data_IF_645339964944
#
_entry.id   IF_645339964944
#
_cell.length_a   1.000
_cell.length_b   1.000
_cell.length_c   1.000
_cell.angle_alpha   90.00
_cell.angle_beta   90.00
_cell.angle_gamma   90.00
#
_symmetry.space_group_name_H-M   'P 1'
#
loop_
_entity.id
_entity.type
_entity.pdbx_description
1 polymer ?
#
# COMPACT_ATOMS: atom_id res chain seq x y z
N UNK A 1 -15.02 -10.75 -9.39
CA UNK A 1 -14.22 -10.31 -9.64
C UNK A 1 -14.68 -9.84 -11.04
N UNK A 2 -14.03 -8.28 -11.12
CA UNK A 2 -13.90 -7.41 -12.39
C UNK A 2 -12.00 -7.72 -12.70
N UNK A 3 -12.05 -7.81 -14.19
CA UNK A 3 -10.79 -7.44 -14.54
C UNK A 3 -10.63 -6.97 -16.33
N UNK A 4 -9.86 -5.95 -16.66
CA UNK A 4 -10.51 -5.30 -17.82
C UNK A 4 -8.73 -5.80 -18.46
N UNK A 5 -8.43 -6.04 -19.49
CA UNK A 5 -7.35 -6.19 -20.18
C UNK A 5 -7.23 -5.48 -20.94
N UNK A 6 -6.00 -4.62 -20.59
CA UNK A 6 -5.96 -3.45 -21.64
C UNK A 6 -3.95 -3.96 -21.68
N UNK A 7 -4.12 -4.56 -23.31
CA UNK A 7 -2.94 -4.65 -23.50
C UNK A 7 -3.49 -4.03 -25.05
N UNK A 8 -2.12 -3.10 -25.45
CA UNK A 8 -2.12 -2.22 -26.54
C UNK A 8 -1.30 -3.14 -27.97
N UNK A 9 -0.95 -4.60 -27.51
CA UNK A 9 -0.56 -5.02 -28.28
C UNK A 9 -1.68 -6.63 -28.30
N UNK A 10 -2.60 -6.69 -28.17
CA UNK A 10 -3.69 -7.53 -28.16
C UNK A 10 -5.10 -6.85 -28.23
N UNK A 11 -5.58 -7.84 -29.78
CA UNK A 11 -6.77 -6.85 -29.73
C UNK A 11 -6.84 -5.17 -30.57
N UNK A 12 -5.73 -5.33 -31.32
CA UNK A 12 -6.08 -3.53 -31.77
C UNK A 12 -6.22 -2.61 -30.69
N UNK A 13 -5.53 -2.91 -29.31
CA UNK A 13 -5.48 -1.54 -28.34
C UNK A 13 -7.31 -1.90 -27.75
N UNK A 14 -8.11 -2.58 -28.39
CA UNK A 14 -9.64 -2.25 -27.99
C UNK A 14 -9.62 -3.11 -25.97
N UNK A 15 -10.28 -2.55 -25.05
CA UNK A 15 -10.48 -2.70 -23.87
C UNK A 15 -11.44 -4.27 -23.86
N UNK A 16 -11.05 -5.13 -23.66
CA UNK A 16 -12.22 -6.10 -23.19
C UNK A 16 -12.63 -6.34 -21.47
N UNK A 17 -14.05 -5.92 -21.10
CA UNK A 17 -14.27 -5.85 -19.68
C UNK A 17 -15.13 -7.10 -19.46
N UNK A 18 -14.66 -8.05 -18.28
CA UNK A 18 -15.26 -9.11 -18.07
C UNK A 18 -16.05 -8.49 -16.76
N UNK A 19 -17.25 -8.34 -16.43
CA UNK A 19 -18.21 -8.42 -14.74
C UNK A 19 -18.50 -10.02 -14.33
N UNK A 20 -17.90 -10.47 -13.30
CA UNK A 20 -18.43 -11.77 -12.56
C UNK A 20 -19.15 -11.33 -10.93
N UNK A 21 -19.98 -11.78 -10.44
CA UNK A 21 -20.30 -11.85 -9.19
C UNK A 21 -20.60 -10.09 -8.44
N UNK A 22 -20.86 -9.77 -7.24
CA UNK A 22 -21.61 -9.28 -6.53
C UNK A 22 -20.17 -8.00 -5.97
N UNK A 23 -20.70 -6.78 -5.68
CA UNK A 23 -19.93 -6.35 -4.67
C UNK A 23 -19.52 -6.46 -3.48
N UNK A 24 -20.19 -7.30 -2.61
CA UNK A 24 -20.44 -8.34 -1.60
C UNK A 24 -21.66 -9.06 -1.33
N UNK A 25 -21.57 -9.21 -0.24
CA UNK A 25 -22.89 -10.51 0.00
C UNK A 25 -24.28 -10.41 -0.14
N UNK A 26 -24.80 -10.93 -0.85
CA UNK A 26 -26.09 -10.31 -1.53
C UNK A 26 -26.18 -8.87 -1.52
N UNK A 27 -25.04 -8.37 -2.32
CA UNK A 27 -24.83 -7.07 -2.87
C UNK A 27 -25.52 -6.96 -4.08
N UNK A 28 -25.25 -5.58 -4.81
CA UNK A 28 -25.13 -5.05 -6.42
C UNK A 28 -24.43 -5.86 -6.93
N UNK A 29 -24.22 -5.90 -8.51
CA UNK A 29 -23.67 -7.05 -9.05
C UNK A 29 -22.03 -6.05 -9.35
N UNK A 30 -21.47 -6.44 -9.35
CA UNK A 30 -19.71 -6.08 -9.78
C UNK A 30 -19.85 -5.46 -11.58
N UNK A 31 -19.71 -3.78 -11.16
CA UNK A 31 -19.84 -2.99 -12.83
C UNK A 31 -18.27 -2.53 -13.42
N UNK A 32 -17.85 -2.04 -14.43
CA UNK A 32 -17.16 -1.19 -14.92
C UNK A 32 -16.65 0.20 -13.38
N UNK A 33 -17.44 0.27 -12.85
CA UNK A 33 -17.28 1.49 -12.43
C UNK A 33 -17.02 1.02 -10.65
N UNK A 34 -17.44 0.09 -10.08
CA UNK A 34 -16.48 -0.88 -9.00
C UNK A 34 -15.28 -0.55 -8.51
N UNK A 35 -14.80 0.45 -7.57
CA UNK A 35 -13.67 0.23 -6.59
C UNK A 35 -12.97 -0.33 -5.58
N UNK A 36 -11.91 -1.19 -6.60
CA UNK A 36 -10.77 -2.23 -5.63
C UNK A 36 -9.91 -1.63 -5.11
N UNK A 37 -10.20 -1.71 -3.69
CA UNK A 37 -8.61 -1.71 -3.55
C UNK A 37 -7.60 -2.46 -4.18
N UNK A 38 -6.35 -1.97 -4.55
CA UNK A 38 -5.50 -2.77 -5.09
C UNK A 38 -4.21 -3.55 -4.65
N UNK A 39 -4.34 -3.32 -3.17
CA UNK A 39 -3.45 -3.83 -2.03
C UNK A 39 -1.57 -3.83 -2.74
N UNK A 40 -0.72 -4.81 -2.51
CA UNK A 40 0.69 -4.33 -3.15
C UNK A 40 1.09 -3.98 -4.45
N UNK A 41 -0.32 -4.04 -5.07
CA UNK A 41 0.33 -3.27 -6.49
C UNK A 41 0.41 -1.40 -6.52
N UNK A 42 -0.12 -1.14 -5.53
CA UNK A 42 0.10 0.21 -4.90
C UNK A 42 1.80 0.55 -4.75
N UNK A 43 2.64 -0.80 -4.59
CA UNK A 43 4.21 -0.25 -4.61
C UNK A 43 4.63 0.01 -5.87
N UNK A 44 4.17 0.03 -7.20
CA UNK A 44 4.49 0.22 -8.70
C UNK A 44 4.43 1.60 -8.68
N UNK A 45 3.45 2.78 -7.98
CA UNK A 45 3.02 3.98 -7.72
C UNK A 45 4.06 4.69 -6.65
N UNK A 46 4.38 3.93 -5.61
CA UNK A 46 5.92 4.19 -4.45
C UNK A 46 6.70 4.34 -5.39
N UNK A 47 7.29 3.24 -6.03
CA UNK A 47 8.26 3.34 -6.84
C UNK A 47 8.52 4.44 -7.73
N UNK A 48 7.56 4.82 -8.73
CA UNK A 48 7.47 5.92 -10.08
C UNK A 48 7.81 7.19 -9.28
N UNK A 49 7.09 7.67 -7.93
CA UNK A 49 7.54 8.55 -7.14
C UNK A 49 8.79 8.55 -6.74
N UNK A 50 9.66 7.53 -6.30
CA UNK A 50 11.07 7.34 -5.72
C UNK A 50 12.29 7.47 -7.30
N UNK A 51 11.55 6.90 -8.27
CA UNK A 51 12.35 7.37 -9.51
C UNK A 51 12.41 8.42 -9.82
N UNK A 52 11.16 9.29 -9.75
CA UNK A 52 10.86 10.89 -9.99
C UNK A 52 11.77 11.54 -9.11
N UNK A 53 11.58 11.25 -8.12
CA UNK A 53 12.03 11.86 -6.87
C UNK A 53 14.38 12.39 -7.11
N UNK A 54 14.68 10.93 -8.10
CA UNK A 54 16.34 10.49 -7.96
C UNK A 54 16.24 11.45 -9.90
N UNK A 55 15.44 11.09 -10.45
CA UNK A 55 15.39 12.24 -11.55
C UNK A 55 15.71 13.60 -11.49
N UNK A 56 14.95 14.14 -10.66
CA UNK A 56 15.00 15.46 -9.86
C UNK A 56 16.49 15.40 -8.84
N UNK A 57 17.05 15.11 -9.23
CA UNK A 57 18.36 15.28 -8.14
C UNK A 57 18.04 15.01 -6.48
N UNK A 58 16.77 14.87 -6.10
CA UNK A 58 16.68 14.62 -4.52
C UNK A 58 17.20 13.63 -3.87
N UNK A 59 17.44 12.76 -4.38
CA UNK A 59 17.73 11.53 -3.93
C UNK A 59 18.51 10.70 -4.60
N UNK A 60 19.42 9.47 -4.42
CA UNK A 60 19.96 8.37 -5.37
C UNK A 60 19.06 6.77 -4.71
N UNK A 61 19.23 5.89 -5.86
CA UNK A 61 18.81 4.65 -4.83
C UNK A 61 20.16 4.32 -4.59
N UNK A 62 21.10 4.59 -4.95
CA UNK A 62 21.58 4.03 -3.92
C UNK A 62 22.47 4.55 -2.47
N UNK A 63 21.66 6.06 -2.22
CA UNK A 63 21.14 6.56 -0.91
C UNK A 63 21.10 4.94 0.27
N UNK A 64 21.99 5.27 1.27
CA UNK A 64 21.62 4.61 1.80
C UNK A 64 20.58 4.80 3.37
N UNK A 65 20.18 4.01 4.33
CA UNK A 65 18.67 4.88 4.67
C UNK A 65 19.18 5.70 5.67
N UNK A 66 20.61 5.76 6.11
CA UNK A 66 21.39 6.76 6.99
C UNK A 66 21.53 8.03 6.92
N UNK A 67 20.97 8.50 5.43
CA UNK A 67 21.23 9.44 5.03
C UNK A 67 20.37 10.23 5.58
N UNK A 68 18.89 9.74 5.28
CA UNK A 68 17.55 10.38 6.38
C UNK A 68 17.11 10.00 7.62
N UNK A 69 17.94 8.73 8.15
CA UNK A 69 17.32 8.69 9.80
C UNK A 69 18.89 8.32 10.10
N UNK A 70 20.05 9.29 10.54
CA UNK A 70 21.20 8.97 11.01
C UNK A 70 21.32 8.41 12.50
N UNK A 71 19.46 8.95 13.37
CA UNK A 71 19.55 8.57 14.51
C UNK A 71 18.52 7.41 14.80
N UNK A 72 17.36 6.95 13.71
CA UNK A 72 17.01 6.14 13.52
C UNK A 72 17.10 4.57 12.99
N UNK A 73 16.52 3.65 13.35
CA UNK A 73 17.05 2.12 12.81
C UNK A 73 18.62 1.65 12.55
N UNK A 74 19.12 1.80 14.00
CA UNK A 74 21.06 1.94 13.84
C UNK A 74 21.24 -0.13 13.53
N UNK A 75 20.05 -1.05 13.18
CA UNK A 75 20.63 -2.28 13.02
C UNK A 75 20.48 -2.08 11.14
N UNK A 76 19.69 -0.78 10.40
CA UNK A 76 19.67 -1.24 9.15
C UNK A 76 20.20 0.14 8.44
N UNK A 77 20.60 0.79 9.04
CA UNK A 77 21.30 2.03 8.50
C UNK A 77 22.68 1.83 7.38
N UNK A 78 22.90 0.77 6.83
CA UNK A 78 23.84 0.12 5.28
C UNK A 78 22.55 -0.34 4.72
N UNK A 79 21.59 -0.24 4.48
CA UNK A 79 20.32 -1.07 3.55
C UNK A 79 20.58 0.40 2.60
N UNK A 80 20.57 0.15 1.96
CA UNK A 80 20.30 1.25 0.74
C UNK A 80 18.64 1.44 -0.36
N UNK A 81 18.42 2.21 -0.74
CA UNK A 81 16.83 2.62 -1.12
C UNK A 81 16.56 1.95 -2.40
N UNK A 82 17.37 1.23 -3.38
CA UNK A 82 17.46 0.11 -4.27
C UNK A 82 17.12 -1.37 -3.73
N UNK A 83 17.94 -1.30 -2.70
CA UNK A 83 17.72 -2.63 -1.83
C UNK A 83 16.21 -3.22 -1.46
N UNK A 84 15.58 -1.81 -0.57
CA UNK A 84 14.15 -1.92 -0.46
C UNK A 84 13.38 -2.27 -1.14
N UNK A 85 13.59 -1.03 -2.45
CA UNK A 85 12.52 -1.23 -3.58
C UNK A 85 12.65 -2.58 -4.16
N UNK A 86 13.70 -3.15 -4.65
CA UNK A 86 13.36 -4.53 -5.22
C UNK A 86 13.49 -5.58 -3.88
N UNK A 87 12.96 -5.42 -2.44
CA UNK A 87 12.92 -7.01 -1.54
C UNK A 87 14.17 -7.47 -1.77
N UNK A 88 15.44 -6.77 -1.72
CA UNK A 88 16.76 -7.24 -1.09
C UNK A 88 17.49 -6.88 0.25
N UNK A 89 16.88 -5.74 0.64
CA UNK A 89 17.33 -5.07 1.99
C UNK A 89 17.72 -6.23 3.11
N UNK A 90 17.00 -7.50 3.51
CA UNK A 90 16.76 -8.20 4.67
C UNK A 90 15.95 -7.31 5.62
N UNK A 91 15.17 -6.70 5.64
CA UNK A 91 14.85 -5.66 6.82
C UNK A 91 13.24 -6.83 7.10
N UNK A 92 13.23 -7.51 8.51
CA UNK A 92 12.14 -8.18 8.42
C UNK A 92 10.70 -7.66 8.35
N UNK A 93 9.50 -8.65 8.13
CA UNK A 93 8.36 -8.49 7.92
C UNK A 93 7.49 -7.61 9.30
N UNK A 94 6.70 -7.09 9.04
CA UNK A 94 5.84 -6.48 10.48
C UNK A 94 4.67 -7.39 9.62
N UNK A 95 4.41 -7.78 8.42
CA UNK A 95 2.53 -7.94 8.59
C UNK A 95 1.86 -8.97 9.50
N UNK A 96 2.76 -10.16 9.87
CA UNK A 96 2.51 -11.27 10.54
C UNK A 96 2.26 -10.94 11.87
N UNK A 97 3.15 -9.86 12.58
CA UNK A 97 2.78 -8.90 13.90
C UNK A 97 1.52 -7.99 13.95
N UNK A 98 1.51 -7.38 12.89
CA UNK A 98 0.20 -6.37 12.80
C UNK A 98 -1.31 -6.85 12.54
N UNK A 99 -0.88 -8.59 11.93
CA UNK A 99 -2.25 -9.02 11.53
C UNK A 99 -2.76 -9.69 13.01
N UNK A 100 -1.94 -9.59 13.96
CA UNK A 100 -2.54 -10.23 15.09
C UNK A 100 -3.07 -9.28 15.37
N UNK A 101 -2.47 -8.22 15.80
CA UNK A 101 -2.98 -7.07 16.29
C UNK A 101 -4.32 -6.57 16.24
N UNK A 102 -4.52 -6.69 14.58
CA UNK A 102 -5.34 -6.26 13.95
C UNK A 102 -6.80 -6.71 14.14
N UNK A 103 -6.32 -8.37 14.57
CA UNK A 103 -7.70 -9.45 14.95
C UNK A 103 -8.45 -8.81 16.45
N UNK A 104 -7.38 -8.31 17.22
CA UNK A 104 -7.91 -8.05 18.38
C UNK A 104 -8.85 -6.68 18.51
N UNK A 105 -8.37 -5.53 17.68
CA UNK A 105 -8.86 -4.25 17.39
C UNK A 105 -9.03 -3.94 15.58
N UNK A 106 -9.83 -4.65 15.11
CA UNK A 106 -10.29 -4.37 13.64
C UNK A 106 -10.45 -2.54 13.08
N UNK A 107 -10.38 -1.35 14.32
CA UNK A 107 -10.64 -0.67 14.24
C UNK A 107 -9.69 0.60 14.02
N UNK A 108 -8.63 -0.26 14.91
CA UNK A 108 -7.55 0.42 15.10
C UNK A 108 -6.77 0.76 14.03
N UNK A 109 -5.95 2.20 13.79
CA UNK A 109 -5.55 2.95 13.00
C UNK A 109 -3.76 2.66 13.59
N UNK A 110 -3.15 2.59 12.51
CA UNK A 110 -1.75 2.33 13.13
C UNK A 110 -0.84 3.09 12.31
N UNK A 111 0.05 4.11 12.90
CA UNK A 111 0.53 5.26 12.49
C UNK A 111 2.13 4.72 11.99
N UNK A 112 3.07 4.82 10.57
CA UNK A 112 4.06 4.55 10.78
C UNK A 112 4.60 4.42 11.28
N UNK A 113 5.15 5.21 12.33
CA UNK A 113 6.25 4.92 13.25
C UNK A 113 5.79 3.44 14.23
N UNK A 114 4.65 3.54 14.84
CA UNK A 114 4.10 1.91 15.68
C UNK A 114 4.45 0.94 14.41
N UNK A 115 4.06 0.69 12.81
CA UNK A 115 4.32 -0.18 12.37
C UNK A 115 5.65 -0.13 12.40
N UNK A 116 6.59 0.51 12.22
CA UNK A 116 8.21 0.38 12.29
C UNK A 116 8.50 -0.18 13.65
N UNK A 117 8.14 0.04 14.77
CA UNK A 117 8.51 -0.17 15.84
C UNK A 117 7.92 -1.57 15.90
N UNK A 118 7.21 -1.97 15.63
CA UNK A 118 6.90 -3.55 16.11
C UNK A 118 8.16 -4.32 15.59
N UNK A 119 9.12 -4.06 14.30
CA UNK A 119 10.42 -4.58 13.74
C UNK A 119 12.00 -3.86 13.46
N UNK A 120 11.53 -2.51 14.30
CA UNK A 120 13.01 -1.81 13.84
C UNK A 120 13.87 -2.40 15.00
N UNK A 121 13.59 -3.15 16.20
CA UNK A 121 15.08 -3.55 17.02
C UNK A 121 15.43 -4.57 16.51
N UNK A 122 14.90 -5.26 15.64
CA UNK A 122 15.47 -6.79 15.31
C UNK A 122 16.28 -6.61 13.71
N UNK A 123 17.16 -7.53 14.00
CA UNK A 123 18.15 -8.11 12.92
C UNK A 123 18.12 -7.77 11.33
N UNK A 124 19.03 -7.77 10.71
CA UNK A 124 18.48 -8.14 9.17
C UNK A 124 18.69 -9.88 9.38
N UNK A 125 17.82 -10.08 8.27
CA UNK A 125 17.51 -11.75 8.24
C UNK A 125 18.88 -12.15 7.13
N UNK A 126 19.48 -11.44 6.27
CA UNK A 126 20.38 -11.42 5.77
C UNK A 126 21.07 -10.22 5.08
N UNK A 127 22.61 -10.60 4.45
CA UNK A 127 23.25 -9.05 4.34
C UNK A 127 22.28 -9.05 3.09
N UNK A 128 22.22 -7.42 3.16
CA UNK A 128 21.85 -6.82 1.92
C UNK A 128 22.16 -6.54 1.07
N UNK A 129 21.39 -7.45 -0.20
CA UNK A 129 21.34 -7.70 -1.95
C UNK A 129 21.99 -9.22 -1.91
N UNK A 130 22.27 -9.74 -0.46
CA UNK A 130 22.68 -11.38 -1.30
C UNK A 130 21.51 -12.51 -1.36
N UNK A 131 20.06 -12.33 -0.95
CA UNK A 131 19.08 -12.63 -1.12
C UNK A 131 17.63 -11.84 -1.49
N UNK A 132 16.49 -12.24 -1.76
CA UNK A 132 15.45 -12.03 -2.34
C UNK A 132 14.64 -12.32 -0.58
N UNK A 133 13.84 -11.17 -0.23
CA UNK A 133 12.73 -11.79 0.56
C UNK A 133 11.43 -10.57 0.61
N UNK A 134 10.48 -10.82 0.54
CA UNK A 134 9.18 -10.03 0.24
C UNK A 134 9.01 -9.73 1.62
N UNK A 135 9.04 -7.95 2.13
CA UNK A 135 9.14 -7.43 2.85
C UNK A 135 8.12 -6.24 2.83
N UNK A 136 7.06 -5.68 3.62
CA UNK A 136 6.38 -4.53 3.61
C UNK A 136 7.26 -3.45 3.90
N UNK A 137 7.77 -3.96 5.58
CA UNK A 137 8.67 -2.68 6.15
C UNK A 137 9.66 -2.13 4.94
N UNK A 138 10.12 -2.45 3.90
CA UNK A 138 10.48 -2.06 3.23
C UNK A 138 10.17 -0.86 2.37
N UNK A 139 8.60 -0.66 2.26
CA UNK A 139 7.85 0.15 1.90
C UNK A 139 7.55 1.25 2.48
N UNK A 140 7.09 1.07 3.62
CA UNK A 140 6.72 1.99 4.91
C UNK A 140 8.30 2.27 5.09
N UNK A 141 9.28 2.24 4.95
CA UNK A 141 10.70 3.27 5.01
C UNK A 141 10.57 4.05 3.90
N UNK A 142 10.36 3.21 2.24
CA UNK A 142 10.14 4.03 1.50
C UNK A 142 9.35 5.32 1.47
N UNK A 143 8.29 5.18 1.86
CA UNK A 143 7.54 6.36 2.09
C UNK A 143 7.84 7.29 2.93
N UNK A 144 8.19 7.13 4.62
CA UNK A 144 9.09 7.71 5.02
C UNK A 144 10.00 9.14 4.73
N UNK A 145 10.92 8.06 3.15
CA UNK A 145 11.83 8.63 2.75
C UNK A 145 11.16 9.88 1.49
N UNK A 146 10.14 9.24 1.17
CA UNK A 146 9.37 10.36 0.43
C UNK A 146 8.96 11.65 1.12
N UNK A 147 8.45 11.06 2.36
CA UNK A 147 7.53 12.39 3.21
C UNK A 147 9.24 13.17 4.19
N UNK A 148 9.69 12.94 4.09
CA UNK A 148 11.07 13.63 4.60
C UNK A 148 11.83 14.65 3.96
N UNK A 149 11.78 13.92 2.46
CA UNK A 149 12.38 14.74 1.08
C UNK A 149 11.25 15.70 0.87
N UNK A 150 9.76 15.84 0.74
CA UNK A 150 9.25 16.50 -0.12
C UNK A 150 8.21 17.55 1.04
N UNK A 151 8.83 16.58 2.16
CA UNK A 151 7.63 17.67 3.29
C UNK A 151 6.03 17.16 2.86
N UNK A 152 5.75 16.38 2.20
CA UNK A 152 4.46 16.32 2.02
C UNK A 152 4.03 14.38 1.92
N UNK A 153 3.26 14.15 2.05
CA UNK A 153 2.61 12.77 2.29
C UNK A 153 2.34 11.85 0.63
N UNK A 154 3.03 10.74 1.17
CA UNK A 154 3.07 10.03 -0.64
C UNK A 154 1.39 9.77 -1.00
N UNK A 155 0.24 10.19 -0.27
CA UNK A 155 -1.08 10.56 -1.22
C UNK A 155 -0.94 11.38 -1.42
N UNK A 156 -0.45 12.62 -1.32
CA UNK A 156 -0.13 14.42 -2.03
C UNK A 156 0.99 13.86 -3.29
N UNK A 157 1.92 13.02 -3.03
CA UNK A 157 3.14 13.32 -4.42
C UNK A 157 2.35 12.34 -5.29
N UNK A 158 1.95 11.00 -4.86
CA UNK A 158 0.84 10.27 -5.88
C UNK A 158 0.03 11.01 -6.44
N UNK A 159 -0.78 11.74 -6.12
CA UNK A 159 -2.16 12.47 -6.86
C UNK A 159 -1.12 13.46 -7.55
N UNK A 160 -1.09 14.47 -7.32
CA UNK A 160 0.18 15.57 -7.97
C UNK A 160 1.24 14.40 -9.02
N UNK A 161 1.74 13.47 -8.81
CA UNK A 161 3.05 13.13 -10.10
C UNK A 161 2.29 12.27 -10.78
N UNK A 162 1.20 11.23 -10.46
CA UNK A 162 0.35 10.48 -11.24
C UNK A 162 -0.80 10.34 -11.37
N UNK A 163 -1.67 10.89 -10.50
CA UNK A 163 -3.06 10.70 -10.83
C UNK A 163 -3.38 11.80 -11.96
N UNK A 164 -2.84 13.04 -11.32
CA UNK A 164 -3.82 14.51 -11.89
C UNK A 164 -2.98 13.97 -13.18
N UNK A 165 -1.50 13.87 -13.34
CA UNK A 165 -1.11 13.54 -14.55
C UNK A 165 -1.30 12.63 -15.91
N UNK A 166 -1.95 11.57 -15.24
CA UNK A 166 -2.60 10.66 -16.20
C UNK A 166 -3.92 10.73 -16.07
N UNK A 167 -4.64 11.68 -15.77
CA UNK A 167 -6.35 11.64 -15.50
C UNK A 167 -7.09 10.57 -14.84
N UNK A 168 -6.24 9.99 -13.78
CA UNK A 168 -6.81 9.01 -12.57
C UNK A 168 -7.92 9.03 -11.55
N UNK A 169 -9.26 9.41 -12.15
CA UNK A 169 -9.78 9.75 -11.74
C UNK A 169 -10.93 9.03 -10.65
N UNK A 170 -10.26 8.01 -10.76
CA UNK A 170 -11.04 6.59 -10.09
C UNK A 170 -10.06 5.76 -9.32
N UNK A 171 -9.16 6.84 -8.86
CA UNK A 171 -7.80 6.44 -8.02
C UNK A 171 -7.42 7.34 -7.10
N UNK A 172 -7.78 6.29 -5.72
CA UNK A 172 -7.31 7.31 -4.67
C UNK A 172 -6.41 6.13 -3.49
N UNK A 173 -5.19 7.31 -2.81
CA UNK A 173 -4.37 6.93 -1.73
C UNK A 173 -4.66 7.18 -0.64
N UNK A 174 -5.45 6.56 -0.11
CA UNK A 174 -6.44 7.04 1.59
C UNK A 174 -5.16 5.93 2.65
N UNK A 175 -5.33 6.47 3.65
CA UNK A 175 -4.40 5.71 4.59
C UNK A 175 -5.21 5.22 5.40
N UNK A 176 -6.40 4.89 5.69
CA UNK A 176 -7.04 3.30 6.39
C UNK A 176 -8.62 3.05 6.41
N UNK A 177 -9.03 4.15 5.96
CA UNK A 177 -10.26 3.27 5.84
C UNK A 177 -11.32 4.10 4.33
N UNK A 178 -11.79 3.09 3.67
CA UNK A 178 -12.33 3.61 2.09
C UNK A 178 -13.08 4.56 2.41
N UNK A 179 -13.78 5.30 3.33
CA UNK A 179 -14.73 6.19 3.16
C UNK A 179 -14.68 7.23 3.63
N UNK A 180 -13.06 7.69 4.18
CA UNK A 180 -12.71 8.21 4.69
C UNK A 180 -11.46 8.60 3.61
N UNK A 181 -11.72 9.97 2.39
CA UNK A 181 -11.05 10.46 1.74
C UNK A 181 -11.77 9.69 0.05
N UNK A 182 -12.48 9.15 0.05
CA UNK A 182 -12.98 9.10 -1.08
C UNK A 182 -14.64 9.91 -0.90
N UNK A 183 -14.61 10.60 -2.25
CA UNK A 183 -15.93 11.70 -2.25
C UNK A 183 -17.38 10.28 -2.35
N UNK A 184 -18.20 10.67 -1.47
CA UNK A 184 -19.12 10.22 -1.39
C UNK A 184 -20.11 9.41 -2.30
N UNK A 185 -20.09 9.71 -3.36
CA UNK A 185 -20.92 9.30 -4.76
C UNK A 185 -20.10 8.11 -5.42
N UNK A 186 -18.85 7.70 -4.94
CA UNK A 186 -18.09 6.69 -5.17
C UNK A 186 -18.43 5.35 -4.15
N UNK A 187 -18.40 5.32 -2.85
CA UNK A 187 -18.89 4.94 -1.65
C UNK A 187 -19.79 3.53 -2.00
N UNK A 188 -21.02 3.37 -2.77
CA UNK A 188 -21.24 2.80 -3.18
C UNK A 188 -20.91 1.95 -4.02
N UNK A 189 -19.49 2.62 -4.87
CA UNK A 189 -19.12 1.67 -5.69
C UNK A 189 -17.91 0.79 -5.18
N UNK A 190 -17.74 0.80 -3.78
CA UNK A 190 -16.21 -0.12 -2.97
C UNK A 190 -16.71 -1.53 -3.17
N UNK A 191 -16.14 -1.99 -3.22
CA UNK A 191 -16.08 -3.71 -3.10
C UNK A 191 -15.69 -3.98 -1.85
N UNK A 192 -16.41 -4.77 -1.29
CA UNK A 192 -16.33 -4.78 0.03
C UNK A 192 -14.88 -6.28 0.12
N UNK A 193 -14.02 -5.77 0.66
CA UNK A 193 -12.58 -6.42 0.54
C UNK A 193 -12.56 -7.94 0.94
N UNK A 194 -12.76 -7.78 2.51
CA UNK A 194 -13.13 -9.26 3.23
C UNK A 194 -13.77 -9.15 4.11
N UNK A 195 -14.70 -9.99 4.62
CA UNK A 195 -15.18 -10.36 5.88
C UNK A 195 -14.29 -10.68 6.70
N UNK A 196 -14.48 -10.09 7.82
CA UNK A 196 -14.09 -10.62 8.90
C UNK A 196 -14.47 -12.08 9.10
N UNK A 197 -13.81 -13.11 8.83
CA UNK A 197 -13.75 -14.48 9.11
C UNK A 197 -12.54 -14.79 10.50
N UNK A 198 -13.20 -14.98 11.24
CA UNK A 198 -12.35 -15.30 12.70
C UNK A 198 -13.32 -15.45 13.56
N UNK A 199 -13.63 -16.98 13.37
CA UNK A 199 -14.50 -17.84 14.46
C UNK A 199 -13.92 -17.61 15.63
N UNK A 200 -13.54 -17.44 16.55
CA UNK A 200 -12.99 -16.93 18.04
C UNK A 200 -13.22 -15.54 18.09
N UNK A 201 -13.79 -14.30 17.05
CA UNK A 201 -14.27 -13.27 17.91
C UNK A 201 -15.93 -13.05 17.27
N UNK A 202 -16.44 -13.43 17.46
CA UNK A 202 -17.94 -13.65 16.93
C UNK A 202 -18.56 -12.29 16.98
N UNK A 203 -17.96 -11.21 17.66
CA UNK A 203 -18.25 -10.01 17.45
C UNK A 203 -18.25 -9.00 15.85
N UNK A 204 -17.45 -9.80 15.57
CA UNK A 204 -16.76 -9.51 13.83
C UNK A 204 -17.39 -10.33 12.59
N UNK A 205 -17.48 -11.17 13.24
CA UNK A 205 -17.64 -12.51 12.14
C UNK A 205 -18.86 -12.09 10.93
N UNK A 206 -18.41 -11.99 10.05
CA UNK A 206 -19.25 -11.65 8.80
C UNK A 206 -19.74 -9.91 8.66
N UNK A 207 -18.71 -9.23 9.65
CA UNK A 207 -18.91 -7.96 9.33
C UNK A 207 -17.70 -7.55 8.24
N UNK A 208 -18.31 -6.66 7.35
CA UNK A 208 -17.38 -6.03 6.01
C UNK A 208 -16.61 -4.82 7.00
N UNK A 209 -15.37 -4.95 6.65
CA UNK A 209 -13.98 -4.41 7.29
C UNK A 209 -14.51 -2.68 6.61
N UNK A 210 -15.48 -2.25 5.64
CA UNK A 210 -15.55 -0.63 5.30
C UNK A 210 -16.50 -0.70 5.95
N UNK A 211 -17.44 -1.37 7.17
CA UNK A 211 -18.76 -1.15 7.28
C UNK A 211 -18.01 -1.17 8.87
N UNK A 212 -17.01 -1.59 9.30
CA UNK A 212 -16.29 -1.56 10.93
C UNK A 212 -16.11 0.06 10.55
N UNK A 213 -15.68 0.62 9.60
CA UNK A 213 -15.30 2.04 9.19
C UNK A 213 -16.01 2.95 9.50
N UNK A 214 -17.75 2.81 10.39
CA UNK A 214 -18.27 3.47 10.83
C UNK A 214 -19.06 3.22 11.52
N UNK A 215 -18.24 3.79 13.33
CA UNK A 215 -18.91 4.21 14.18
C UNK A 215 -18.10 5.12 15.35
#
# INVERSE_FOLDING_TARGET
MAFTLQCPKYNNGNATTYNVGLQKLNGKPVTNSSLFQIGSNSKAFLVVVMLQLEAEGKLSLDDKLSKFFPNDFPKWQNVTIKQMLIMTSGIPEYTSILIKLYKNNPKRIFSTDEILNVVKEKDLSFSPGSHYFYSNTNYVLANKIIEKITEKTLATEIENRIFKKLNLSHSFYINHIPKEGIPSKYHDNIMSRYLFDIPENNQYYGMDIIDLSMS
#
